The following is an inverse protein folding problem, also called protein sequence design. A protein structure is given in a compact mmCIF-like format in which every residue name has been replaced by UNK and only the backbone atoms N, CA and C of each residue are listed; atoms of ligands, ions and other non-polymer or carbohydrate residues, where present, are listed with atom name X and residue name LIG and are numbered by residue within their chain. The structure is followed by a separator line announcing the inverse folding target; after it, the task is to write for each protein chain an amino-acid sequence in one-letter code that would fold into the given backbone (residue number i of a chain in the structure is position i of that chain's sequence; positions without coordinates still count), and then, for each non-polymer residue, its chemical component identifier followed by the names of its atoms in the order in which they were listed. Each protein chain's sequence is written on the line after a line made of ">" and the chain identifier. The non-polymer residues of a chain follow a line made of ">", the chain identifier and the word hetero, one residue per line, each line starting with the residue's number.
data_IF_223547635089
#
_entry.id   IF_223547635089
#
_cell.length_a   1.000
_cell.length_b   1.000
_cell.length_c   1.000
_cell.angle_alpha   90.00
_cell.angle_beta   90.00
_cell.angle_gamma   90.00
#
_symmetry.space_group_name_H-M   'P 1'
#
loop_
_entity.id
_entity.type
_entity.pdbx_description
1 polymer ?
#
# COMPACT_ATOMS: atom_id res chain seq x y z
N UNK A 1 68.86 18.17 13.89
CA UNK A 1 68.45 19.60 12.67
C UNK A 1 66.92 19.85 13.56
N UNK A 2 66.54 20.54 14.96
CA UNK A 2 65.84 21.21 15.24
C UNK A 2 64.91 21.92 13.89
N UNK A 3 63.78 22.20 14.20
CA UNK A 3 63.39 23.33 14.66
C UNK A 3 61.76 23.66 14.92
N UNK A 4 61.36 23.75 15.97
CA UNK A 4 60.16 24.67 16.58
C UNK A 4 59.52 25.14 15.69
N UNK A 5 58.12 25.26 15.80
CA UNK A 5 57.73 26.38 16.04
C UNK A 5 56.04 26.56 16.94
N UNK A 6 56.23 26.47 17.85
CA UNK A 6 55.34 27.16 18.99
C UNK A 6 54.23 28.25 18.59
N UNK A 7 53.08 28.08 18.27
CA UNK A 7 52.44 29.52 18.76
C UNK A 7 51.50 29.37 19.41
N UNK A 8 51.31 29.72 20.62
CA UNK A 8 50.12 29.91 22.18
C UNK A 8 49.34 30.57 21.29
N UNK A 9 47.61 30.77 21.62
CA UNK A 9 46.54 31.32 22.01
C UNK A 9 45.64 30.49 22.61
N UNK A 10 45.52 30.64 24.11
CA UNK A 10 44.30 30.46 24.82
C UNK A 10 43.12 31.10 25.02
N UNK A 11 42.14 30.49 25.43
CA UNK A 11 41.05 31.43 26.01
C UNK A 11 40.54 30.24 26.43
N UNK A 12 40.24 29.84 28.03
CA UNK A 12 39.51 29.18 29.22
C UNK A 12 37.84 29.21 28.85
N UNK A 13 37.98 28.06 29.16
CA UNK A 13 36.41 27.52 30.44
C UNK A 13 35.74 26.61 29.57
N UNK A 14 35.79 25.51 29.64
CA UNK A 14 35.35 24.23 30.33
C UNK A 14 35.81 23.20 31.20
N UNK A 15 35.36 23.55 32.54
CA UNK A 15 35.59 22.57 33.86
C UNK A 15 34.46 21.08 33.32
N UNK A 16 35.47 20.49 32.58
CA UNK A 16 34.62 18.60 32.60
C UNK A 16 34.99 18.36 34.07
N UNK A 17 33.97 17.80 34.61
CA UNK A 17 34.25 16.68 35.76
C UNK A 17 34.67 15.04 35.30
N UNK A 18 36.10 14.54 36.11
CA UNK A 18 36.14 13.20 35.70
C UNK A 18 36.00 12.15 36.63
N UNK A 19 35.18 10.75 36.05
CA UNK A 19 34.75 10.08 36.93
C UNK A 19 36.12 9.24 37.28
N UNK A 20 36.42 8.37 38.07
CA UNK A 20 37.49 7.18 38.44
C UNK A 20 37.48 6.33 37.58
N UNK A 21 36.77 6.21 36.31
CA UNK A 21 36.50 5.12 35.10
C UNK A 21 37.00 5.54 33.99
N UNK A 22 37.34 6.75 33.82
CA UNK A 22 37.92 7.08 32.65
C UNK A 22 37.37 7.59 31.27
N UNK A 23 36.13 7.64 31.72
CA UNK A 23 35.37 8.08 30.35
C UNK A 23 34.53 9.20 30.51
N UNK A 24 34.80 10.06 28.99
CA UNK A 24 34.92 11.87 28.97
C UNK A 24 33.04 11.51 28.69
N UNK A 25 31.74 12.29 29.47
CA UNK A 25 30.78 12.58 29.37
C UNK A 25 31.02 13.99 29.27
N UNK A 26 29.76 14.11 27.67
CA UNK A 26 29.75 15.77 27.36
C UNK A 26 28.57 16.30 28.45
N UNK A 27 29.21 17.37 29.27
CA UNK A 27 27.82 17.85 29.69
C UNK A 27 26.66 18.42 29.07
N UNK A 28 25.57 17.83 28.78
CA UNK A 28 24.40 18.07 28.16
C UNK A 28 23.70 19.65 28.66
N UNK A 29 23.80 20.68 28.15
CA UNK A 29 23.66 22.20 28.03
C UNK A 29 21.97 21.69 28.23
N UNK A 30 21.50 21.60 29.54
CA UNK A 30 19.28 21.51 29.58
C UNK A 30 19.10 22.71 28.59
N UNK A 31 18.46 22.68 27.49
CA UNK A 31 17.50 23.09 26.43
C UNK A 31 16.66 24.13 27.45
N UNK A 32 16.70 25.34 27.74
CA UNK A 32 15.41 26.05 28.44
C UNK A 32 14.12 26.02 27.86
N UNK A 33 13.34 25.02 28.40
CA UNK A 33 11.91 24.27 27.77
C UNK A 33 11.04 25.97 27.84
N UNK A 34 10.43 26.10 26.82
CA UNK A 34 9.25 26.96 26.85
C UNK A 34 8.71 27.17 28.38
N UNK A 35 8.48 28.52 29.18
CA UNK A 35 7.73 28.77 30.36
C UNK A 35 6.08 28.35 29.94
N UNK A 36 5.48 28.11 30.90
CA UNK A 36 4.10 27.47 30.94
C UNK A 36 3.12 29.14 30.80
N UNK A 37 4.08 30.29 30.82
CA UNK A 37 3.61 31.72 30.57
C UNK A 37 3.60 32.13 29.40
N UNK A 38 5.36 31.61 28.49
CA UNK A 38 5.09 31.69 27.62
C UNK A 38 4.21 30.87 26.60
N UNK A 39 4.18 29.74 26.79
CA UNK A 39 3.16 29.14 25.86
C UNK A 39 1.41 29.66 26.03
N UNK A 40 0.91 29.67 27.34
CA UNK A 40 0.11 30.62 27.54
C UNK A 40 -0.21 32.13 26.50
N UNK A 41 0.66 32.72 26.48
CA UNK A 41 1.02 33.79 25.55
C UNK A 41 1.05 33.48 23.67
N UNK A 42 1.57 32.04 23.65
CA UNK A 42 1.47 31.85 22.09
C UNK A 42 0.00 31.47 21.63
N UNK A 43 -0.81 30.50 22.61
CA UNK A 43 -2.09 29.79 22.54
C UNK A 43 -3.01 31.19 22.29
N UNK A 44 -2.87 32.41 23.25
CA UNK A 44 -3.83 33.65 23.07
C UNK A 44 -3.41 34.36 21.75
N UNK A 45 -2.10 34.14 21.04
CA UNK A 45 -1.81 34.70 19.61
C UNK A 45 -2.79 33.95 18.42
N UNK A 46 -2.73 32.80 18.87
CA UNK A 46 -2.88 31.82 17.77
C UNK A 46 -4.38 31.70 17.70
N UNK A 47 -5.26 31.91 19.33
CA UNK A 47 -6.73 32.35 19.36
C UNK A 47 -7.10 33.99 18.86
N UNK A 48 -6.55 34.82 18.54
CA UNK A 48 -6.71 36.16 18.16
C UNK A 48 -6.68 36.12 16.63
N UNK A 49 -5.87 35.08 15.95
CA UNK A 49 -5.94 35.37 14.41
C UNK A 49 -6.57 34.09 13.96
N UNK A 50 -7.11 33.14 14.20
CA UNK A 50 -7.98 32.47 13.95
C UNK A 50 -9.59 32.89 14.52
N UNK A 51 -10.03 33.55 15.45
CA UNK A 51 -11.01 34.37 15.81
C UNK A 51 -11.30 35.74 14.79
N UNK A 52 -10.26 36.40 14.55
CA UNK A 52 -10.27 37.52 13.61
C UNK A 52 -10.90 36.84 11.91
N UNK A 53 -10.18 35.58 11.82
CA UNK A 53 -10.51 34.85 10.41
C UNK A 53 -11.73 34.52 10.12
N UNK A 54 -11.97 33.83 11.17
CA UNK A 54 -13.51 33.34 11.45
C UNK A 54 -14.57 34.12 11.22
N UNK A 55 -14.61 35.40 12.32
CA UNK A 55 -15.40 36.45 12.22
C UNK A 55 -15.72 37.65 11.28
N UNK A 56 -14.62 37.12 9.94
CA UNK A 56 -14.47 38.17 9.08
C UNK A 56 -15.26 36.84 7.70
N UNK A 57 -15.00 35.73 8.10
CA UNK A 57 -15.85 34.46 6.40
C UNK A 57 -17.42 34.18 6.93
N UNK A 58 -17.79 34.11 8.59
CA UNK A 58 -18.75 34.79 9.14
C UNK A 58 -19.96 35.84 8.59
N UNK A 59 -19.31 36.45 8.67
CA UNK A 59 -19.92 38.19 8.48
C UNK A 59 -20.56 38.08 6.84
N UNK A 60 -20.12 37.08 5.97
CA UNK A 60 -20.49 37.09 4.33
C UNK A 60 -21.50 36.43 4.23
N UNK A 61 -22.53 35.06 5.08
CA UNK A 61 -22.62 34.00 4.96
C UNK A 61 -24.11 34.06 4.85
N UNK A 62 -24.76 35.42 5.60
CA UNK A 62 -25.84 35.73 6.33
C UNK A 62 -25.99 36.74 5.61
N UNK A 63 -26.92 36.47 4.48
CA UNK A 63 -27.89 37.23 3.11
C UNK A 63 -28.29 36.43 2.11
N UNK A 64 -28.97 35.12 2.29
CA UNK A 64 -30.17 34.22 1.93
C UNK A 64 -30.54 33.79 2.78
N UNK A 65 -32.35 34.28 2.74
CA UNK A 65 -33.13 33.71 3.57
C UNK A 65 -33.87 32.71 2.46
N UNK A 66 -34.11 31.33 3.39
CA UNK A 66 -34.41 30.15 2.10
C UNK A 66 -35.72 30.42 2.88
N UNK A 67 -36.65 29.96 1.96
CA UNK A 67 -38.03 29.59 2.69
C UNK A 67 -38.56 28.22 3.50
N UNK A 68 -39.31 28.59 4.28
CA UNK A 68 -39.89 27.34 5.05
C UNK A 68 -40.66 26.27 4.23
N UNK A 69 -40.28 25.30 3.88
CA UNK A 69 -41.38 24.48 3.74
C UNK A 69 -42.71 24.00 5.03
N UNK A 70 -43.52 24.26 3.93
CA UNK A 70 -45.20 23.79 4.75
C UNK A 70 -45.77 22.49 5.33
N UNK A 71 -45.79 22.21 5.69
CA UNK A 71 -46.05 20.42 6.67
C UNK A 71 -47.70 20.18 6.23
N UNK A 72 -47.94 19.76 4.97
CA UNK A 72 -49.00 19.03 4.64
C UNK A 72 -49.11 18.03 3.69
N UNK A 73 -49.26 16.66 3.78
CA UNK A 73 -49.27 15.78 3.43
C UNK A 73 -48.61 13.99 3.02
N UNK A 74 -48.74 13.67 4.31
CA UNK A 74 -47.92 12.14 4.20
C UNK A 74 -49.17 11.31 3.43
N UNK A 75 -49.06 11.12 2.62
CA UNK A 75 -49.50 9.64 1.60
C UNK A 75 -48.76 8.98 1.68
N UNK A 76 -48.89 7.16 2.74
CA UNK A 76 -48.12 6.33 2.53
C UNK A 76 -48.89 5.42 1.37
N UNK A 77 -48.48 4.98 0.58
CA UNK A 77 -49.11 3.93 -0.56
C UNK A 77 -48.07 2.64 -0.30
N UNK A 78 -48.67 1.49 0.34
CA UNK A 78 -48.39 0.41 0.31
C UNK A 78 -48.63 -0.37 -0.96
N UNK A 79 -47.30 -1.24 -1.19
CA UNK A 79 -47.23 -1.87 -2.03
C UNK A 79 -48.63 -3.10 -2.52
N UNK A 80 -49.19 -3.27 -3.44
CA UNK A 80 -50.28 -4.05 -3.69
C UNK A 80 -49.38 -5.46 -4.02
N UNK A 81 -49.84 -6.41 -3.66
CA UNK A 81 -49.85 -7.99 -4.35
C UNK A 81 -51.27 -7.92 -5.33
N UNK A 82 -50.12 -8.65 -6.37
CA UNK A 82 -51.25 -9.80 -7.24
C UNK A 82 -50.64 -9.76 -8.50
N UNK A 83 -49.62 -10.90 -9.06
CA UNK A 83 -49.73 -11.57 -10.35
C UNK A 83 -49.11 -12.61 -10.49
N UNK A 84 -49.01 -13.87 -10.03
CA UNK A 84 -48.48 -15.12 -10.77
C UNK A 84 -48.43 -14.67 -11.83
N UNK A 85 -47.33 -15.33 -12.40
CA UNK A 85 -47.29 -15.92 -13.93
C UNK A 85 -46.03 -16.97 -13.82
N UNK A 86 -46.56 -18.09 -13.98
CA UNK A 86 -46.37 -19.70 -14.42
C UNK A 86 -44.92 -19.45 -15.67
N UNK A 87 -44.03 -19.55 -15.57
CA UNK A 87 -43.34 -20.10 -16.59
C UNK A 87 -42.37 -21.29 -16.29
N UNK A 88 -41.96 -22.79 -17.36
CA UNK A 88 -41.09 -23.34 -16.34
C UNK A 88 -39.82 -23.75 -16.17
N UNK A 89 -39.60 -24.37 -15.15
CA UNK A 89 -37.75 -24.62 -15.17
C UNK A 89 -37.34 -25.57 -16.64
N UNK A 90 -36.24 -24.88 -17.09
CA UNK A 90 -35.44 -25.28 -17.86
C UNK A 90 -33.96 -25.90 -17.50
N UNK A 91 -33.67 -27.11 -16.99
CA UNK A 91 -32.77 -27.77 -16.54
C UNK A 91 -31.65 -27.16 -17.22
N UNK A 92 -30.56 -26.88 -16.86
CA UNK A 92 -29.14 -26.55 -17.50
C UNK A 92 -28.53 -28.11 -17.70
N UNK A 93 -28.62 -28.30 -18.81
CA UNK A 93 -27.34 -29.37 -19.26
C UNK A 93 -26.41 -29.36 -18.49
N UNK A 94 -25.75 -30.46 -18.23
CA UNK A 94 -24.04 -30.56 -17.49
C UNK A 94 -23.68 -31.06 -19.35
N UNK A 95 -22.65 -29.98 -19.33
CA UNK A 95 -21.79 -29.45 -20.83
C UNK A 95 -20.44 -29.23 -20.15
N UNK A 96 -19.72 -30.22 -19.92
CA UNK A 96 -17.77 -29.63 -19.68
C UNK A 96 -17.67 -29.29 -20.59
N UNK A 97 -17.22 -28.64 -21.33
CA UNK A 97 -16.56 -27.42 -21.81
C UNK A 97 -15.14 -27.74 -21.06
N UNK A 98 -14.27 -28.45 -21.70
CA UNK A 98 -12.71 -28.85 -21.55
C UNK A 98 -11.98 -26.93 -21.91
N UNK A 99 -11.75 -26.44 -21.81
CA UNK A 99 -11.06 -25.39 -22.31
C UNK A 99 -10.37 -25.45 -23.60
N UNK A 100 -10.84 -25.06 -24.52
CA UNK A 100 -9.61 -25.17 -25.53
C UNK A 100 -8.04 -24.65 -25.27
N UNK A 101 -7.31 -25.18 -25.57
CA UNK A 101 -5.53 -24.79 -25.45
C UNK A 101 -5.32 -23.36 -25.60
N UNK A 102 -5.91 -22.20 -25.15
CA UNK A 102 -6.05 -20.89 -25.48
C UNK A 102 -4.57 -20.93 -24.40
N UNK A 103 -3.41 -19.57 -25.64
CA UNK A 103 -2.20 -19.60 -25.20
C UNK A 103 -2.45 -19.05 -23.27
N UNK A 104 -2.23 -19.58 -22.63
CA UNK A 104 -2.10 -18.43 -21.30
C UNK A 104 -1.69 -17.06 -21.31
N UNK A 105 -2.10 -16.14 -20.91
CA UNK A 105 -1.63 -14.48 -20.72
C UNK A 105 -0.20 -14.55 -20.25
N UNK A 106 0.59 -15.08 -19.46
CA UNK A 106 1.57 -15.50 -19.24
C UNK A 106 2.78 -15.99 -20.24
N UNK A 107 2.27 -16.64 -21.02
CA UNK A 107 3.11 -16.95 -22.05
C UNK A 107 3.48 -15.52 -23.24
N UNK A 108 3.18 -14.44 -23.07
CA UNK A 108 3.29 -13.42 -23.62
C UNK A 108 4.16 -12.67 -22.81
N UNK A 109 4.65 -13.06 -21.73
CA UNK A 109 6.01 -12.29 -21.60
C UNK A 109 7.20 -12.49 -22.05
N UNK A 110 7.57 -10.92 -22.22
CA UNK A 110 8.79 -10.51 -22.98
C UNK A 110 10.02 -10.95 -22.38
N UNK A 111 10.25 -12.26 -22.30
CA UNK A 111 11.81 -13.02 -21.47
C UNK A 111 13.04 -12.51 -21.96
N UNK A 112 14.25 -11.90 -22.16
CA UNK A 112 15.27 -11.61 -22.83
C UNK A 112 15.86 -12.90 -23.17
N UNK A 113 16.34 -13.31 -24.51
CA UNK A 113 16.82 -14.22 -24.94
C UNK A 113 18.68 -14.23 -24.90
N UNK A 114 18.95 -13.24 -23.98
CA UNK A 114 20.35 -13.23 -23.79
C UNK A 114 21.13 -12.38 -25.06
N UNK A 115 20.42 -11.48 -25.51
CA UNK A 115 21.71 -10.16 -26.35
C UNK A 115 21.83 -9.25 -26.14
N UNK A 116 22.76 -8.86 -26.16
CA UNK A 116 23.58 -7.52 -26.19
C UNK A 116 23.49 -6.60 -27.06
N UNK A 117 22.77 -5.76 -27.26
CA UNK A 117 23.07 -4.74 -28.07
C UNK A 117 23.38 -3.15 -27.49
N UNK A 118 24.10 -2.82 -27.12
CA UNK A 118 24.73 -1.80 -26.34
C UNK A 118 24.26 -0.08 -27.06
N UNK A 119 23.59 0.12 -27.31
CA UNK A 119 22.44 1.44 -27.47
C UNK A 119 23.21 1.97 -26.57
N UNK A 120 23.97 3.45 -26.24
CA UNK A 120 24.18 3.95 -25.11
C UNK A 120 23.24 4.41 -23.84
N UNK A 121 23.43 4.51 -23.13
CA UNK A 121 22.59 5.04 -21.77
C UNK A 121 21.49 5.87 -22.16
N UNK A 122 21.30 6.96 -22.74
CA UNK A 122 20.45 7.35 -22.89
C UNK A 122 19.44 6.63 -23.97
N UNK A 123 19.69 5.58 -24.64
CA UNK A 123 18.97 5.02 -25.31
C UNK A 123 17.97 4.19 -24.93
N UNK A 124 18.84 3.51 -24.14
CA UNK A 124 18.53 2.24 -23.09
C UNK A 124 17.19 3.03 -22.07
N UNK A 125 17.97 3.85 -21.59
CA UNK A 125 16.26 4.71 -20.54
C UNK A 125 15.32 5.34 -21.49
N UNK A 126 15.63 5.85 -22.57
CA UNK A 126 14.33 5.97 -23.71
C UNK A 126 13.56 4.48 -24.04
N UNK A 127 13.85 3.59 -24.46
CA UNK A 127 13.29 2.38 -24.48
C UNK A 127 12.45 2.00 -23.23
N UNK A 128 13.27 1.95 -22.25
CA UNK A 128 12.64 1.22 -20.53
C UNK A 128 11.26 2.14 -20.20
N UNK A 129 11.87 3.67 -20.66
CA UNK A 129 10.36 4.74 -19.89
C UNK A 129 9.29 4.34 -20.71
N UNK A 130 9.46 3.77 -22.03
CA UNK A 130 8.09 3.73 -23.17
C UNK A 130 6.92 2.31 -22.25
N UNK A 131 7.87 1.80 -21.80
CA UNK A 131 7.24 0.28 -20.91
C UNK A 131 6.94 0.65 -19.74
N UNK A 132 6.94 1.91 -18.52
CA UNK A 132 7.07 2.40 -17.34
C UNK A 132 5.62 3.25 -17.64
N UNK A 133 4.83 3.25 -16.62
CA UNK A 133 3.30 3.67 -16.95
C UNK A 133 3.21 4.66 -14.96
N UNK A 134 2.09 5.58 -15.14
CA UNK A 134 1.67 5.89 -14.41
C UNK A 134 0.50 5.26 -13.75
N UNK A 135 0.71 4.76 -11.80
CA UNK A 135 -0.84 4.53 -12.00
C UNK A 135 -1.41 5.60 -10.89
N UNK A 136 -2.80 5.62 -10.53
CA UNK A 136 -3.74 6.55 -9.62
C UNK A 136 -4.39 5.37 -8.99
N UNK A 137 -4.76 6.06 -8.13
CA UNK A 137 -6.01 5.12 -7.35
C UNK A 137 -7.06 5.91 -7.02
N UNK A 138 -8.52 5.86 -6.85
CA UNK A 138 -9.26 6.51 -6.30
C UNK A 138 -10.26 6.00 -5.98
N UNK A 139 -11.21 6.51 -4.57
CA UNK A 139 -12.48 5.82 -3.87
C UNK A 139 -13.45 6.78 -4.08
N UNK A 140 -14.45 5.59 -4.19
CA UNK A 140 -16.09 6.37 -4.72
C UNK A 140 -16.40 6.61 -3.78
N UNK A 141 -17.43 8.16 -3.40
CA UNK A 141 -18.32 8.70 -2.59
C UNK A 141 -19.38 9.40 -3.16
N UNK A 142 -20.55 8.56 -2.64
CA UNK A 142 -21.50 9.14 -2.98
C UNK A 142 -22.08 9.94 -2.02
N UNK A 143 -22.73 11.14 -2.74
CA UNK A 143 -23.30 12.32 -2.19
C UNK A 143 -24.44 12.38 -1.59
N UNK A 144 -24.68 12.07 -0.41
CA UNK A 144 -26.17 11.91 0.32
C UNK A 144 -27.21 12.92 -0.15
N UNK A 145 -26.64 14.15 -0.48
CA UNK A 145 -27.17 15.37 -0.84
C UNK A 145 -27.72 15.30 -2.73
N UNK A 146 -27.17 14.23 -3.68
CA UNK A 146 -27.32 14.82 -4.85
C UNK A 146 -27.68 13.55 -5.30
N UNK A 147 -27.04 12.09 -4.74
CA UNK A 147 -26.80 11.00 -5.05
C UNK A 147 -25.82 11.05 -6.53
N UNK A 148 -25.21 11.94 -6.57
CA UNK A 148 -24.22 11.71 -7.52
C UNK A 148 -22.90 11.18 -6.88
N UNK A 149 -22.27 10.02 -7.74
CA UNK A 149 -20.49 9.54 -7.32
C UNK A 149 -19.32 10.53 -7.40
N UNK A 150 -19.04 10.83 -6.74
CA UNK A 150 -17.74 11.35 -6.86
C UNK A 150 -16.40 10.37 -7.12
N UNK A 151 -15.51 10.54 -8.29
CA UNK A 151 -14.76 9.80 -7.56
C UNK A 151 -13.30 11.13 -6.73
N UNK A 152 -12.72 10.24 -6.05
CA UNK A 152 -11.23 11.20 -5.28
C UNK A 152 -9.97 10.08 -5.57
N UNK A 153 -9.12 10.86 -6.25
CA UNK A 153 -8.13 10.28 -6.26
C UNK A 153 -7.41 10.49 -4.72
N UNK A 154 -6.69 9.20 -4.52
CA UNK A 154 -6.81 8.77 -2.84
C UNK A 154 -5.02 8.15 -2.76
N UNK A 155 -3.98 8.11 -3.95
CA UNK A 155 -2.84 7.91 -3.89
C UNK A 155 -2.35 7.60 -5.83
N UNK A 156 -1.36 7.92 -5.87
CA UNK A 156 -0.52 7.36 -6.77
C UNK A 156 0.88 6.40 -6.62
N UNK A 157 0.90 5.86 -7.73
CA UNK A 157 2.50 5.08 -7.87
C UNK A 157 2.34 4.99 -9.86
N UNK A 158 3.37 3.53 -9.95
CA UNK A 158 4.18 3.39 -11.07
C UNK A 158 3.58 1.91 -11.18
N UNK A 159 3.94 1.31 -13.05
CA UNK A 159 3.97 0.22 -13.13
C UNK A 159 4.57 -0.25 -14.19
N UNK A 160 5.05 -1.06 -14.74
CA UNK A 160 5.71 -1.48 -15.85
C UNK A 160 4.64 -2.25 -16.53
N UNK A 161 4.66 -2.33 -17.80
CA UNK A 161 4.18 -3.16 -18.90
C UNK A 161 4.95 -4.08 -19.57
N UNK A 162 4.22 -5.48 -18.90
CA UNK A 162 4.86 -6.79 -19.03
C UNK A 162 4.50 -7.34 -20.05
N UNK A 163 3.31 -6.75 -20.78
CA UNK A 163 2.77 -7.57 -22.29
C UNK A 163 1.89 -6.55 -23.09
N UNK A 164 2.14 -7.04 -24.70
CA UNK A 164 1.72 -6.15 -25.83
C UNK A 164 0.26 -6.10 -25.74
N UNK A 165 -0.55 -6.57 -24.91
CA UNK A 165 -1.95 -6.30 -24.54
C UNK A 165 -2.05 -6.10 -23.27
N UNK A 166 -1.50 -5.42 -22.72
CA UNK A 166 -1.75 -4.35 -21.52
C UNK A 166 -1.74 -5.02 -19.86
N UNK A 167 -1.00 -6.13 -19.56
CA UNK A 167 -0.73 -6.30 -18.22
C UNK A 167 0.38 -5.63 -17.73
N UNK A 168 0.42 -5.47 -16.59
CA UNK A 168 1.12 -4.31 -15.95
C UNK A 168 1.34 -4.90 -14.35
N UNK A 169 2.57 -5.17 -14.26
CA UNK A 169 2.92 -5.50 -12.73
C UNK A 169 3.09 -4.11 -11.83
N UNK A 170 2.51 -3.63 -10.91
CA UNK A 170 2.60 -3.03 -9.95
C UNK A 170 3.38 -3.28 -8.71
N UNK A 171 3.43 -2.69 -7.51
CA UNK A 171 3.35 -2.80 -6.04
C UNK A 171 1.95 -3.35 -5.42
N UNK A 172 1.57 -4.04 -4.63
CA UNK A 172 0.43 -4.59 -3.78
C UNK A 172 -0.32 -3.25 -3.30
N UNK A 173 0.39 -2.65 -2.11
CA UNK A 173 0.49 -1.49 -1.59
C UNK A 173 0.17 0.06 -2.12
N UNK A 174 0.30 0.08 -3.73
CA UNK A 174 0.20 1.29 -4.77
C UNK A 174 -1.59 0.72 -4.98
N UNK A 175 -2.26 -0.16 -5.15
CA UNK A 175 -3.69 -0.60 -5.74
C UNK A 175 -4.08 -0.78 -4.08
N UNK A 176 -3.95 -1.18 -3.48
CA UNK A 176 -4.55 -2.19 -2.52
C UNK A 176 -5.80 -1.06 -1.36
N UNK A 177 -6.91 -1.32 -1.69
CA UNK A 177 -8.22 -0.72 -1.29
C UNK A 177 -8.77 0.65 -1.94
N UNK A 178 -8.44 0.30 -3.52
CA UNK A 178 -8.63 1.23 -4.49
C UNK A 178 -10.45 0.71 -4.93
N UNK A 179 -11.20 1.67 -5.04
CA UNK A 179 -12.12 1.25 -6.17
C UNK A 179 -12.03 1.78 -7.44
N UNK A 180 -11.20 2.48 -7.56
CA UNK A 180 -11.16 2.71 -9.40
C UNK A 180 -9.28 2.67 -9.42
N UNK A 181 -9.26 2.30 -10.22
CA UNK A 181 -7.39 2.75 -10.78
C UNK A 181 -7.62 2.60 -12.18
N UNK A 182 -6.31 3.88 -12.14
CA UNK A 182 -6.59 4.57 -13.77
C UNK A 182 -4.69 4.52 -13.95
N UNK A 183 -4.27 3.55 -15.14
CA UNK A 183 -2.91 4.07 -15.61
C UNK A 183 -2.90 4.75 -16.75
N UNK A 184 -1.75 5.78 -16.78
CA UNK A 184 -1.51 6.75 -17.64
C UNK A 184 -0.08 6.45 -18.59
N UNK A 185 -0.15 6.22 -19.64
CA UNK A 185 0.82 5.73 -20.57
C UNK A 185 1.83 7.11 -20.23
N UNK A 186 3.22 6.99 -21.17
CA UNK A 186 4.38 7.95 -21.37
C UNK A 186 3.53 9.04 -22.26
N UNK A 187 2.85 9.53 -23.10
CA UNK A 187 2.22 10.32 -23.65
C UNK A 187 1.34 10.97 -23.13
N UNK A 188 0.64 10.34 -21.84
CA UNK A 188 -0.26 11.06 -21.28
C UNK A 188 -1.97 10.68 -21.11
N UNK A 189 -2.01 9.75 -22.07
CA UNK A 189 -2.25 8.72 -22.35
C UNK A 189 -3.74 7.96 -21.11
N UNK A 190 -5.06 8.35 -20.85
CA UNK A 190 -5.47 7.50 -19.50
C UNK A 190 -6.34 6.42 -19.84
N UNK A 191 -5.85 5.94 -19.24
CA UNK A 191 -6.88 4.42 -19.33
C UNK A 191 -7.70 4.01 -17.76
N UNK A 192 -8.89 3.48 -17.92
CA UNK A 192 -9.14 2.39 -16.53
C UNK A 192 -8.85 1.02 -16.90
N UNK A 193 -8.53 0.99 -15.80
CA UNK A 193 -7.50 -0.99 -15.60
C UNK A 193 -8.45 -1.16 -14.22
N UNK A 194 -8.79 -2.61 -14.77
CA UNK A 194 -9.02 -3.61 -13.48
C UNK A 194 -7.62 -4.41 -12.86
N UNK A 195 -7.85 -4.75 -11.69
CA UNK A 195 -7.12 -5.30 -10.84
C UNK A 195 -7.51 -6.71 -11.57
N UNK A 196 -6.10 -7.14 -11.80
CA UNK A 196 -6.44 -8.92 -11.84
C UNK A 196 -5.88 -9.78 -10.56
N UNK A 197 -5.17 -9.30 -10.03
CA UNK A 197 -4.90 -10.03 -8.82
C UNK A 197 -3.87 -9.32 -8.23
N UNK A 198 -3.27 -9.57 -6.32
CA UNK A 198 -2.25 -9.05 -5.32
C UNK A 198 -1.65 -10.16 -4.89
N UNK A 199 -0.41 -10.07 -4.12
CA UNK A 199 -0.13 -10.59 -3.43
C UNK A 199 0.69 -10.04 -2.35
N UNK A 200 0.05 -9.37 -0.64
CA UNK A 200 0.68 -8.98 0.19
C UNK A 200 1.65 -9.22 0.23
N UNK A 201 2.15 -10.79 -0.01
CA UNK A 201 3.71 -11.39 0.94
C UNK A 201 4.93 -10.40 -0.10
N UNK A 202 4.59 -10.56 -1.26
CA UNK A 202 5.42 -10.26 -2.73
C UNK A 202 5.68 -8.57 -2.56
N UNK A 203 4.32 -8.41 -2.32
CA UNK A 203 3.90 -6.68 -1.98
C UNK A 203 4.30 -6.63 -3.74
N UNK A 204 3.33 -7.48 -4.58
CA UNK A 204 2.97 -7.36 -6.03
C UNK A 204 1.87 -7.42 -6.57
N UNK A 205 1.65 -6.48 -7.45
CA UNK A 205 0.20 -6.56 -8.04
C UNK A 205 -0.26 -6.59 -9.64
N UNK A 206 -1.21 -7.22 -10.45
CA UNK A 206 -1.52 -7.29 -11.80
C UNK A 206 -2.95 -6.53 -11.87
N UNK A 207 -2.26 -5.23 -12.74
CA UNK A 207 -3.48 -4.66 -13.48
C UNK A 207 -3.47 -5.27 -14.41
N UNK A 208 -4.18 -4.68 -15.55
CA UNK A 208 -5.15 -4.83 -17.17
C UNK A 208 -5.75 -3.23 -17.43
N UNK A 209 -4.88 -3.19 -18.84
CA UNK A 209 -5.97 -2.33 -19.37
C UNK A 209 -5.96 -3.03 -20.82
N UNK A 210 -7.28 -2.15 -21.36
CA UNK A 210 -7.95 -3.13 -22.79
C UNK A 210 -6.79 -2.64 -23.99
N UNK A 211 -5.91 -2.71 -24.08
CA UNK A 211 -4.81 -2.02 -25.13
C UNK A 211 -3.82 -3.00 -25.37
N UNK A 212 -4.24 -3.04 -27.28
CA UNK A 212 -2.86 -4.16 -27.81
C UNK A 212 -1.50 -2.97 -28.47
N UNK A 213 -0.50 -3.75 -28.54
CA UNK A 213 0.68 -3.04 -29.17
C UNK A 213 1.44 -1.96 -28.23
N UNK A 214 1.32 -2.32 -26.96
CA UNK A 214 2.05 -1.72 -25.67
C UNK A 214 3.40 -2.33 -25.68
N UNK A 215 4.76 -0.79 -25.71
CA UNK A 215 5.90 -1.45 -25.18
C UNK A 215 6.17 -2.17 -24.46
N UNK A 216 5.82 -3.29 -23.97
CA UNK A 216 6.40 -3.83 -23.04
C UNK A 216 7.58 -4.41 -22.55
N UNK A 217 8.06 -4.19 -21.43
CA UNK A 217 9.32 -4.59 -20.59
C UNK A 217 9.85 -6.32 -21.40
N UNK A 218 11.25 -5.76 -21.62
CA UNK A 218 12.02 -6.92 -21.53
C UNK A 218 12.62 -7.36 -20.23
N UNK A 219 11.97 -8.34 -19.86
CA UNK A 219 12.30 -9.44 -18.28
C UNK A 219 13.62 -9.87 -18.17
N UNK A 220 14.34 -9.31 -17.86
CA UNK A 220 15.89 -9.80 -17.58
C UNK A 220 16.33 -11.01 -16.53
N UNK A 221 17.02 -11.17 -15.86
CA UNK A 221 17.47 -12.05 -14.73
C UNK A 221 18.10 -11.59 -13.52
N UNK A 222 17.58 -11.07 -12.23
CA UNK A 222 18.44 -10.48 -11.12
C UNK A 222 19.24 -11.64 -10.80
N UNK A 223 19.48 -13.03 -10.74
CA UNK A 223 20.49 -13.78 -10.43
C UNK A 223 21.52 -13.47 -11.49
N UNK A 224 21.81 -12.73 -12.23
CA UNK A 224 22.74 -12.58 -12.76
C UNK A 224 23.71 -10.74 -12.36
N UNK A 225 22.97 -10.52 -11.89
CA UNK A 225 23.19 -8.64 -11.34
C UNK A 225 24.34 -9.03 -10.25
N UNK A 226 25.40 -8.33 -10.09
CA UNK A 226 26.92 -8.04 -9.32
C UNK A 226 26.57 -6.76 -8.64
N UNK A 227 27.08 -6.53 -6.89
CA UNK A 227 27.12 -5.71 -6.88
C UNK A 227 28.09 -4.73 -7.55
N UNK A 228 28.01 -3.30 -7.82
CA UNK A 228 28.59 -2.67 -8.54
C UNK A 228 27.63 -2.31 -9.93
N UNK A 229 26.58 -2.85 -10.60
CA UNK A 229 26.45 -3.09 -11.77
C UNK A 229 25.18 -1.53 -11.93
N UNK A 230 25.34 -0.95 -13.08
CA UNK A 230 25.07 0.39 -12.65
C UNK A 230 23.16 -0.32 -13.27
N UNK A 231 22.56 0.66 -12.73
CA UNK A 231 20.81 0.35 -12.55
C UNK A 231 20.61 1.56 -12.92
N UNK A 232 19.24 1.42 -13.71
CA UNK A 232 18.05 2.95 -13.82
C UNK A 232 16.69 2.22 -13.16
N UNK A 233 16.05 3.09 -11.96
CA UNK A 233 14.87 3.29 -11.67
C UNK A 233 14.31 4.20 -12.24
N UNK A 234 12.79 3.56 -12.95
CA UNK A 234 12.44 4.37 -13.37
C UNK A 234 10.71 3.98 -13.09
N UNK A 235 10.04 5.83 -12.85
CA UNK A 235 8.62 5.59 -11.78
C UNK A 235 8.24 6.74 -12.93
N UNK A 236 6.84 6.83 -12.88
CA UNK A 236 5.98 7.71 -13.41
C UNK A 236 4.99 8.08 -12.61
N UNK A 237 5.39 9.16 -11.36
CA UNK A 237 4.42 9.26 -10.37
C UNK A 237 3.46 10.32 -10.89
N UNK A 238 3.79 11.27 -12.00
CA UNK A 238 2.47 12.00 -11.70
C UNK A 238 1.81 12.18 -13.05
N UNK A 239 1.86 10.61 -14.08
CA UNK A 239 1.39 10.66 -15.37
C UNK A 239 1.02 11.23 -16.27
N UNK A 240 1.17 12.79 -16.12
CA UNK A 240 0.77 13.88 -16.98
C UNK A 240 2.29 14.35 -17.23
N UNK A 241 3.59 14.63 -16.70
CA UNK A 241 4.58 14.87 -16.86
C UNK A 241 5.68 14.38 -16.52
N UNK A 242 6.25 13.89 -17.33
CA UNK A 242 7.37 12.78 -17.86
C UNK A 242 7.85 11.93 -16.84
N UNK A 243 8.75 10.69 -17.12
CA UNK A 243 9.02 9.57 -16.21
C UNK A 243 10.48 9.91 -15.38
N UNK A 244 9.93 9.75 -14.08
CA UNK A 244 11.51 10.31 -13.13
C UNK A 244 12.23 9.15 -13.43
N UNK A 245 13.51 9.19 -13.66
CA UNK A 245 14.66 8.26 -14.21
C UNK A 245 15.56 8.96 -12.90
N UNK A 246 16.37 7.50 -11.84
CA UNK A 246 17.29 7.89 -10.95
C UNK A 246 18.86 6.41 -11.68
N UNK A 247 19.65 7.48 -11.93
CA UNK A 247 20.65 6.47 -12.44
C UNK A 247 22.12 6.20 -11.22
N UNK A 248 21.74 4.72 -10.53
CA UNK A 248 23.00 3.99 -9.72
C UNK A 248 23.70 3.28 -9.59
N UNK A 249 23.88 2.20 -8.67
CA UNK A 249 24.19 1.02 -8.74
C UNK A 249 23.48 -0.25 -7.92
N UNK A 250 23.76 -1.22 -8.15
CA UNK A 250 23.69 -1.86 -7.01
C UNK A 250 24.20 -2.21 -6.12
N UNK A 251 23.88 -2.05 -4.75
CA UNK A 251 24.66 -1.91 -3.84
C UNK A 251 24.83 -2.65 -2.76
N UNK A 252 23.85 -3.94 -2.79
CA UNK A 252 23.86 -5.13 -2.29
C UNK A 252 22.70 -6.26 -2.67
N UNK A 253 22.67 -7.11 -2.40
CA UNK A 253 21.94 -8.71 -2.88
C UNK A 253 21.24 -9.00 -1.76
N UNK A 254 20.46 -9.93 -1.83
CA UNK A 254 19.80 -10.31 -0.53
C UNK A 254 19.72 -9.84 1.04
N UNK A 255 18.99 -8.66 0.94
CA UNK A 255 18.91 -7.64 1.74
C UNK A 255 17.49 -8.22 2.25
N UNK A 256 17.52 -9.35 3.40
CA UNK A 256 16.16 -9.19 4.31
C UNK A 256 15.65 -8.10 4.58
N UNK A 257 14.47 -7.33 4.44
CA UNK A 257 14.31 -6.40 5.32
C UNK A 257 12.58 -6.73 5.70
N UNK A 258 12.11 -6.39 6.79
CA UNK A 258 10.79 -6.28 7.46
C UNK A 258 9.89 -4.96 7.18
N UNK A 259 9.05 -5.01 6.27
CA UNK A 259 8.38 -3.96 6.04
C UNK A 259 6.53 -4.43 6.42
N UNK A 260 5.75 -3.68 7.39
CA UNK A 260 4.69 -4.07 8.15
C UNK A 260 4.49 -5.98 8.69
N UNK A 261 5.80 -6.24 9.32
CA UNK A 261 5.97 -7.62 9.50
C UNK A 261 5.86 -8.53 8.89
N UNK A 262 5.74 -8.30 7.22
CA UNK A 262 6.98 -9.38 6.09
C UNK A 262 8.31 -8.85 5.98
N UNK A 263 8.88 -10.34 6.12
CA UNK A 263 9.90 -10.36 5.53
C UNK A 263 10.27 -10.22 4.11
N UNK A 264 10.96 -9.59 3.69
CA UNK A 264 11.28 -9.42 1.83
C UNK A 264 12.56 -9.77 2.11
N UNK A 265 13.09 -10.37 0.72
CA UNK A 265 14.35 -10.22 0.21
C UNK A 265 14.58 -9.52 -0.78
N UNK A 266 15.30 -8.44 -0.60
CA UNK A 266 15.36 -7.19 -1.71
C UNK A 266 16.30 -7.09 -2.53
N UNK A 267 16.99 -6.70 -3.35
CA UNK A 267 18.09 -5.71 -4.00
C UNK A 267 18.10 -4.48 -3.51
N UNK A 268 19.64 -3.84 -2.85
CA UNK A 268 19.52 -2.93 -2.75
C UNK A 268 20.28 -1.92 -3.82
N UNK A 269 19.97 -0.76 -3.98
CA UNK A 269 20.15 0.32 -4.81
C UNK A 269 20.79 1.53 -4.15
N UNK A 270 21.95 2.57 -5.13
CA UNK A 270 22.07 3.89 -4.49
C UNK A 270 21.13 4.85 -5.64
N UNK A 271 19.95 4.29 -6.30
CA UNK A 271 19.54 5.07 -7.14
C UNK A 271 18.92 5.71 -6.55
N UNK A 272 18.22 6.98 -6.59
CA UNK A 272 17.20 7.61 -5.84
C UNK A 272 15.41 7.09 -6.06
N UNK A 273 15.34 6.63 -5.14
CA UNK A 273 13.63 5.56 -4.88
C UNK A 273 12.66 6.62 -4.11
N UNK A 274 12.09 7.57 -4.16
CA UNK A 274 11.19 8.45 -3.57
C UNK A 274 9.40 7.64 -3.79
N UNK A 275 8.94 8.52 -3.01
CA UNK A 275 7.11 8.22 -3.37
C UNK A 275 6.75 8.06 -4.60
N UNK A 276 6.35 7.81 -5.50
CA UNK A 276 5.90 7.43 -6.93
C UNK A 276 6.64 7.02 -7.37
N UNK A 277 8.09 6.21 -7.78
CA UNK A 277 8.79 5.44 -8.15
C UNK A 277 7.90 3.95 -7.83
N UNK A 278 7.29 3.78 -6.91
CA UNK A 278 6.69 2.27 -5.93
C UNK A 278 5.77 1.55 -7.45
N UNK A 279 6.53 0.70 -7.50
CA UNK A 279 6.07 -0.47 -9.10
C UNK A 279 6.47 -0.41 -10.01
N UNK A 280 6.98 0.85 -10.36
CA UNK A 280 8.48 1.05 -11.19
C UNK A 280 9.58 -0.15 -11.27
N UNK A 281 9.88 -0.10 -12.67
CA UNK A 281 11.00 -0.90 -12.73
C UNK A 281 12.36 -0.54 -12.49
N UNK A 282 13.65 -1.28 -11.73
CA UNK A 282 14.88 -1.05 -11.88
C UNK A 282 14.95 -2.18 -13.05
N UNK A 283 16.05 -1.36 -13.89
CA UNK A 283 16.28 -1.30 -15.43
C UNK A 283 17.92 -1.69 -15.00
N UNK A 284 18.99 -2.92 -16.05
CA UNK A 284 20.37 -3.25 -16.21
C UNK A 284 20.91 -2.12 -17.25
N UNK A 285 21.82 -2.18 -17.54
CA UNK A 285 22.62 -1.22 -18.64
C UNK A 285 22.05 -1.88 -20.05
N UNK A 286 21.62 -3.41 -19.98
CA UNK A 286 20.88 -3.62 -21.31
C UNK A 286 19.28 -3.21 -21.41
N UNK A 287 18.81 -2.43 -20.50
CA UNK A 287 17.44 -2.08 -20.80
C UNK A 287 16.52 -3.08 -20.09
N UNK A 288 17.40 -4.55 -19.80
CA UNK A 288 16.13 -5.19 -19.32
C UNK A 288 15.82 -4.78 -17.75
N UNK A 289 14.59 -5.22 -17.37
CA UNK A 289 14.34 -5.25 -16.19
C UNK A 289 14.43 -6.49 -15.48
N UNK A 290 15.22 -6.17 -14.34
CA UNK A 290 15.66 -6.98 -13.12
C UNK A 290 15.14 -6.77 -11.66
N UNK A 291 14.15 -5.64 -11.80
CA UNK A 291 13.34 -5.51 -9.96
C UNK A 291 12.66 -4.29 -10.14
N UNK A 292 11.48 -4.68 -9.40
CA UNK A 292 10.34 -4.28 -9.09
C UNK A 292 10.69 -3.32 -8.15
N UNK A 293 10.73 -1.58 -8.25
CA UNK A 293 11.19 -0.81 -6.91
C UNK A 293 9.73 -0.65 -6.32
N UNK A 294 10.49 -0.83 -4.72
CA UNK A 294 9.69 -0.71 -3.61
C UNK A 294 9.79 0.35 -2.50
N UNK A 295 9.35 1.82 -2.87
CA UNK A 295 9.40 2.89 -2.07
C UNK A 295 8.86 2.35 -0.93
N UNK A 296 8.20 1.62 -0.17
CA UNK A 296 7.58 1.45 0.94
C UNK A 296 8.70 1.32 2.22
N UNK A 297 9.78 0.13 1.42
CA UNK A 297 11.18 0.31 2.60
C UNK A 297 11.71 1.39 2.28
N UNK A 298 11.45 2.52 1.73
CA UNK A 298 12.30 3.82 2.07
C UNK A 298 12.49 4.75 3.24
N UNK A 299 11.37 4.06 3.68
CA UNK A 299 10.60 4.83 5.29
C UNK A 299 11.59 4.96 6.34
N UNK A 300 12.76 3.99 6.45
CA UNK A 300 14.34 4.70 6.99
C UNK A 300 14.10 6.01 6.28
N UNK A 301 14.52 6.87 6.78
CA UNK A 301 14.87 8.73 6.22
C UNK A 301 16.52 8.14 6.28
N UNK A 302 17.12 7.56 5.41
CA UNK A 302 18.51 7.24 4.88
C UNK A 302 18.55 7.25 3.30
N UNK A 303 19.02 8.57 2.91
CA UNK A 303 19.21 9.00 1.87
C UNK A 303 20.26 8.08 1.04
N UNK A 304 20.18 7.49 -0.21
CA UNK A 304 20.58 6.37 -0.59
C UNK A 304 20.43 4.86 -0.50
N UNK A 305 19.57 4.75 0.37
CA UNK A 305 18.80 3.18 0.72
C UNK A 305 17.70 3.17 -0.47
N UNK A 306 18.05 2.56 -1.52
CA UNK A 306 16.64 1.95 -2.26
C UNK A 306 16.60 0.72 -2.15
N UNK A 307 15.13 0.39 -2.54
CA UNK A 307 15.48 -1.02 -2.48
C UNK A 307 14.38 -1.65 -3.71
N UNK A 308 14.43 -2.82 -4.15
CA UNK A 308 13.66 -3.15 -5.35
C UNK A 308 13.26 -4.79 -5.26
N UNK A 309 12.00 -5.05 -5.53
CA UNK A 309 11.98 -6.82 -5.55
C UNK A 309 12.56 -7.43 -6.61
N UNK A 310 13.03 -8.26 -6.52
CA UNK A 310 14.07 -8.61 -7.64
C UNK A 310 13.11 -9.88 -8.61
N UNK A 311 13.28 -9.31 -10.07
CA UNK A 311 12.69 -9.93 -10.86
C UNK A 311 12.38 -11.35 -10.53
N UNK A 312 13.59 -12.53 -10.59
CA UNK A 312 13.11 -13.47 -10.68
C UNK A 312 12.44 -14.36 -9.24
N UNK A 313 12.68 -13.69 -8.37
CA UNK A 313 11.73 -13.70 -7.23
C UNK A 313 10.07 -13.33 -7.53
N UNK A 314 10.14 -12.42 -8.34
CA UNK A 314 8.91 -11.94 -8.74
C UNK A 314 8.39 -12.44 -9.93
N UNK A 315 8.94 -13.28 -10.89
CA UNK A 315 8.71 -13.59 -11.94
C UNK A 315 7.36 -15.03 -11.68
N UNK A 316 7.82 -15.88 -10.88
CA UNK A 316 6.37 -16.89 -10.39
C UNK A 316 5.12 -16.41 -9.48
N UNK A 317 5.46 -15.63 -9.50
CA UNK A 317 3.92 -14.60 -8.34
C UNK A 317 3.61 -14.07 -9.66
N UNK A 318 4.14 -12.56 -10.80
CA UNK A 318 3.71 -12.37 -11.73
C UNK A 318 2.65 -13.78 -12.83
N UNK A 319 3.36 -14.42 -12.75
CA UNK A 319 2.60 -15.66 -13.53
C UNK A 319 1.59 -16.12 -12.84
N UNK A 320 1.51 -16.82 -11.76
CA UNK A 320 0.64 -17.21 -10.94
C UNK A 320 -0.40 -15.83 -11.29
N UNK A 321 0.07 -14.51 -10.52
CA UNK A 321 -1.31 -13.44 -10.56
C UNK A 321 -1.49 -13.25 -12.08
N UNK A 322 -1.26 -13.65 -13.37
CA UNK A 322 -1.47 -12.98 -14.44
C UNK A 322 -2.61 -14.22 -14.92
N UNK A 323 -2.34 -15.38 -14.54
CA UNK A 323 -2.69 -16.70 -15.20
C UNK A 323 -4.05 -17.15 -14.30
N UNK A 324 -3.90 -16.87 -13.44
CA UNK A 324 -4.89 -17.49 -11.93
C UNK A 324 -5.46 -16.17 -11.18
N UNK A 325 -4.57 -15.19 -10.95
CA UNK A 325 -5.72 -13.62 -10.08
C UNK A 325 -5.25 -14.23 -9.15
N UNK A 326 -4.37 -14.91 -8.37
CA UNK A 326 -3.67 -15.18 -7.37
C UNK A 326 -2.48 -16.19 -7.52
N UNK A 327 -1.90 -16.02 -5.94
CA UNK A 327 -0.39 -16.85 -6.17
C UNK A 327 -0.57 -18.17 -5.39
N UNK A 328 -0.29 -19.28 -5.96
CA UNK A 328 -0.46 -21.06 -5.78
C UNK A 328 0.50 -21.18 -4.27
N UNK A 329 0.05 -21.90 -3.28
CA UNK A 329 0.55 -22.11 -2.12
C UNK A 329 0.71 -21.39 -1.40
N UNK A 330 0.18 -20.41 -1.55
CA UNK A 330 -0.26 -18.94 -0.27
C UNK A 330 -1.41 -20.08 1.24
N UNK A 331 -1.19 -19.47 1.98
CA UNK A 331 -2.27 -19.81 3.10
C UNK A 331 -3.06 -18.85 3.14
N UNK A 332 -4.31 -19.55 2.62
CA UNK A 332 -5.39 -18.67 2.30
C UNK A 332 -6.64 -18.77 3.24
N UNK A 333 -7.52 -18.26 3.86
CA UNK A 333 -8.50 -18.46 4.69
C UNK A 333 -10.00 -18.07 4.53
N UNK A 334 -10.18 -16.93 3.37
CA UNK A 334 -10.96 -17.04 2.47
C UNK A 334 -12.06 -16.05 3.38
N UNK A 335 -11.66 -14.67 3.69
CA UNK A 335 -12.56 -13.67 4.36
C UNK A 335 -12.50 -12.52 3.67
N UNK A 336 -13.03 -11.40 3.27
CA UNK A 336 -12.87 -10.18 2.91
C UNK A 336 -12.95 -9.82 4.57
N UNK A 337 -11.75 -8.39 4.70
CA UNK A 337 -12.13 -7.75 6.07
C UNK A 337 -11.75 -6.13 5.89
N UNK A 338 -12.05 -5.72 6.81
CA UNK A 338 -11.93 -4.24 7.11
C UNK A 338 -11.36 -3.69 8.18
N UNK A 339 -10.43 -2.71 8.18
CA UNK A 339 -10.21 -1.98 9.67
C UNK A 339 -11.04 -1.13 10.06
N UNK A 340 -11.35 -1.43 11.36
CA UNK A 340 -12.53 -0.62 11.82
C UNK A 340 -11.49 0.00 13.22
N UNK A 341 -11.93 1.11 13.52
CA UNK A 341 -11.74 2.14 14.94
C UNK A 341 -12.74 1.52 16.24
N UNK A 342 -12.36 0.59 17.32
CA UNK A 342 -13.02 0.54 18.30
C UNK A 342 -12.69 1.53 19.18
N UNK A 343 -13.66 1.83 19.97
CA UNK A 343 -13.46 2.96 20.99
C UNK A 343 -13.26 1.61 22.27
N UNK A 344 -12.62 1.81 23.07
CA UNK A 344 -11.63 1.13 24.12
C UNK A 344 -11.50 2.26 25.43
N UNK A 345 -12.49 1.58 26.50
CA UNK A 345 -12.31 2.11 27.74
C UNK A 345 -14.14 2.65 28.31
N UNK A 346 -14.44 2.40 29.46
CA UNK A 346 -15.38 2.64 30.23
C UNK A 346 -15.12 4.09 30.43
N UNK A 347 -15.61 5.08 29.80
CA UNK A 347 -15.11 6.53 30.27
C UNK A 347 -16.30 6.95 31.64
N UNK A 348 -16.37 6.33 32.65
CA UNK A 348 -17.53 6.69 33.53
C UNK A 348 -17.10 7.78 34.50
N UNK A 349 -15.67 8.57 33.93
CA UNK A 349 -15.38 9.64 34.65
C UNK A 349 -16.06 10.86 34.36
N UNK A 350 -17.20 11.07 34.66
CA UNK A 350 -18.09 12.43 34.59
C UNK A 350 -17.52 13.38 35.00
N UNK A 351 -16.07 13.19 35.91
CA UNK A 351 -15.66 14.77 36.56
C UNK A 351 -14.54 15.50 35.93
N UNK A 352 -14.02 14.71 34.72
CA UNK A 352 -12.98 15.21 34.37
C UNK A 352 -12.97 16.34 32.62
N UNK A 353 -13.66 16.93 32.83
CA UNK A 353 -13.87 17.97 31.51
C UNK A 353 -13.05 17.81 30.23
N UNK A 354 -11.98 17.25 30.45
CA UNK A 354 -10.77 16.29 29.25
C UNK A 354 -11.04 15.03 28.69
N UNK A 355 -12.28 14.68 29.57
CA UNK A 355 -12.23 13.28 29.33
C UNK A 355 -12.49 12.85 27.54
N UNK A 356 -13.41 13.97 27.54
CA UNK A 356 -13.43 13.54 25.56
C UNK A 356 -12.36 14.25 24.90
N UNK A 357 -11.29 14.29 25.22
CA UNK A 357 -10.11 14.24 23.93
C UNK A 357 -9.68 12.86 24.51
N UNK A 358 -9.36 12.07 25.55
CA UNK A 358 -9.20 11.04 25.39
C UNK A 358 -9.76 9.62 25.19
N UNK A 359 -10.37 9.69 23.85
CA UNK A 359 -11.13 8.79 23.29
C UNK A 359 -9.96 7.43 22.80
N UNK A 360 -9.43 6.80 23.81
CA UNK A 360 -8.89 5.09 23.01
C UNK A 360 -9.74 4.63 22.02
N UNK A 361 -8.80 5.19 20.99
CA UNK A 361 -9.38 3.81 19.39
C UNK A 361 -8.30 2.88 19.41
N UNK A 362 -8.64 1.36 19.63
CA UNK A 362 -7.89 0.59 18.93
C UNK A 362 -8.39 0.18 17.33
N UNK A 363 -7.67 0.11 16.53
CA UNK A 363 -7.93 -0.66 15.22
C UNK A 363 -7.54 -2.03 15.51
N UNK A 364 -8.72 -2.53 14.95
CA UNK A 364 -9.47 -4.20 14.98
C UNK A 364 -9.60 -4.34 13.43
N UNK A 365 -10.08 -5.91 13.11
CA UNK A 365 -10.25 -6.50 12.27
C UNK A 365 -11.63 -7.03 11.73
N UNK A 366 -12.77 -6.15 11.19
CA UNK A 366 -13.59 -6.61 11.11
C UNK A 366 -13.73 -8.00 9.84
N UNK A 367 -14.65 -8.62 9.95
CA UNK A 367 -14.88 -9.91 8.59
C UNK A 367 -16.03 -9.10 8.39
N UNK A 368 -15.70 -8.88 6.97
CA UNK A 368 -16.62 -7.68 5.77
C UNK A 368 -18.08 -9.51 5.55
N UNK A 369 -16.90 -10.25 4.88
CA UNK A 369 -17.66 -11.69 4.35
C UNK A 369 -17.20 -13.06 4.55
N UNK A 370 -17.53 -13.52 4.07
CA UNK A 370 -16.96 -15.46 4.24
C UNK A 370 -17.24 -15.95 3.12
N UNK A 371 -16.30 -16.77 2.59
CA UNK A 371 -16.25 -17.41 1.02
C UNK A 371 -17.26 -18.13 1.53
N UNK A 372 -18.23 -19.00 0.31
CA UNK A 372 -18.73 -20.73 0.96
C UNK A 372 -17.47 -21.43 0.48
N UNK A 373 -17.41 -22.26 1.44
CA UNK A 373 -16.42 -23.73 1.61
C UNK A 373 -15.49 -23.25 1.66
N UNK A 374 -14.80 -22.02 2.28
CA UNK A 374 -13.51 -21.57 2.85
C UNK A 374 -13.05 -22.33 3.89
N UNK A 375 -11.79 -22.08 4.42
CA UNK A 375 -10.92 -22.23 5.96
C UNK A 375 -12.04 -21.68 7.04
N UNK A 376 -12.62 -20.26 6.23
CA UNK A 376 -13.16 -19.70 7.37
C UNK A 376 -14.54 -20.23 7.70
N UNK A 377 -15.38 -20.41 6.79
CA UNK A 377 -16.50 -21.04 6.66
C UNK A 377 -16.38 -22.49 7.15
N UNK A 378 -15.67 -23.07 7.35
CA UNK A 378 -15.16 -24.67 8.28
C UNK A 378 -14.90 -24.00 9.84
N UNK A 379 -14.10 -23.10 9.81
CA UNK A 379 -13.82 -22.89 11.27
C UNK A 379 -14.83 -22.02 11.80
N UNK A 380 -15.53 -21.85 11.17
CA UNK A 380 -16.86 -21.16 12.42
C UNK A 380 -16.84 -19.81 12.01
N UNK A 381 -16.04 -19.29 11.45
CA UNK A 381 -15.77 -17.57 10.84
C UNK A 381 -17.08 -16.88 10.62
N UNK A 382 -17.54 -16.35 11.50
CA UNK A 382 -18.84 -14.86 10.22
C UNK A 382 -18.79 -13.64 10.41
N UNK A 383 -19.98 -13.06 9.34
CA UNK A 383 -19.32 -11.69 9.40
C UNK A 383 -20.15 -10.78 10.51
N UNK A 384 -19.45 -9.53 10.74
CA UNK A 384 -19.42 -9.15 11.39
C UNK A 384 -18.39 -9.39 13.15
N UNK A 385 -17.77 -10.65 13.02
CA UNK A 385 -16.80 -11.06 14.04
C UNK A 385 -15.70 -10.18 13.36
N UNK A 386 -14.97 -9.65 15.34
CA UNK A 386 -13.86 -8.77 15.03
C UNK A 386 -12.49 -9.78 15.40
N UNK A 387 -11.50 -9.60 14.73
CA UNK A 387 -10.39 -10.48 14.90
C UNK A 387 -9.71 -9.88 15.90
N UNK A 388 -9.43 -10.85 16.72
CA UNK A 388 -8.88 -10.27 18.10
C UNK A 388 -7.43 -10.98 18.33
N UNK A 389 -7.04 -12.28 18.14
CA UNK A 389 -5.82 -12.63 18.51
C UNK A 389 -5.25 -13.90 17.07
N UNK A 390 -4.29 -13.99 16.45
CA UNK A 390 -3.97 -15.40 15.95
C UNK A 390 -3.19 -16.58 16.53
N UNK A 391 -3.13 -17.42 17.46
CA UNK A 391 -2.26 -18.26 17.65
C UNK A 391 -1.85 -17.64 19.08
N UNK A 392 -2.77 -16.66 19.76
CA UNK A 392 -2.60 -15.39 21.15
C UNK A 392 -1.97 -14.42 20.51
N UNK A 393 -1.22 -13.90 19.61
CA UNK A 393 -0.69 -13.15 19.32
C UNK A 393 -1.83 -11.96 18.89
N UNK A 394 -1.70 -10.80 19.28
CA UNK A 394 -2.65 -9.84 18.84
C UNK A 394 -2.66 -9.27 17.03
N UNK A 395 -4.39 -9.10 17.19
CA UNK A 395 -4.09 -8.49 15.46
C UNK A 395 -4.64 -7.24 15.46
N UNK A 396 -4.07 -6.45 14.94
CA UNK A 396 -3.84 -4.98 15.09
C UNK A 396 -4.19 -4.42 14.02
N UNK A 397 -4.51 -5.00 12.48
CA UNK A 397 -4.93 -4.54 11.60
C UNK A 397 -4.75 -5.70 10.83
N UNK A 398 -5.49 -5.76 8.97
CA UNK A 398 -5.77 -6.79 8.14
C UNK A 398 -4.21 -6.41 7.22
N UNK A 399 -3.06 -5.60 7.20
CA UNK A 399 -2.29 -6.35 6.59
C UNK A 399 -1.53 -7.08 7.53
N UNK A 400 -1.68 -6.78 9.17
CA UNK A 400 -0.73 -7.37 9.99
C UNK A 400 -1.27 -8.62 10.17
N UNK A 401 -2.50 -8.98 9.98
CA UNK A 401 -3.12 -10.06 9.96
C UNK A 401 -2.71 -10.70 8.79
N UNK A 402 -2.44 -10.94 7.75
CA UNK A 402 -2.32 -11.27 6.27
C UNK A 402 -0.84 -11.55 6.55
N UNK A 403 -0.29 -10.61 7.18
CA UNK A 403 1.55 -10.96 7.63
C UNK A 403 1.73 -12.31 8.59
N UNK A 404 0.64 -12.47 9.30
CA UNK A 404 1.19 -13.42 10.49
C UNK A 404 0.17 -14.93 9.82
N UNK A 405 -0.56 -14.62 8.84
CA UNK A 405 -1.09 -15.77 8.23
C UNK A 405 0.15 -16.29 7.41
N UNK A 406 0.58 -16.01 6.75
CA UNK A 406 1.94 -16.26 5.88
C UNK A 406 3.19 -16.99 6.73
N UNK A 407 3.16 -16.98 8.11
CA UNK A 407 3.92 -17.41 9.04
C UNK A 407 3.70 -18.84 8.92
N UNK A 408 2.55 -19.45 8.62
CA UNK A 408 1.72 -20.45 7.96
C UNK A 408 1.99 -21.07 7.03
N UNK A 409 1.35 -22.43 6.55
CA UNK A 409 1.41 -23.32 5.39
C UNK A 409 0.00 -23.93 5.50
N UNK A 410 -0.26 -23.65 4.04
CA UNK A 410 -1.73 -24.60 4.00
C UNK A 410 -1.65 -26.20 4.30
N UNK A 411 -2.76 -26.10 4.84
CA UNK A 411 -3.22 -27.18 6.21
C UNK A 411 -2.82 -27.05 7.39
N UNK A 412 -2.35 -26.28 7.90
CA UNK A 412 -1.89 -25.68 9.22
C UNK A 412 -3.31 -25.58 9.68
N UNK A 413 -3.28 -25.83 11.29
CA UNK A 413 -4.13 -25.47 12.06
C UNK A 413 -3.94 -24.33 12.96
N UNK A 414 -5.06 -23.33 12.74
CA UNK A 414 -4.60 -21.90 13.69
C UNK A 414 -5.49 -21.64 14.70
N UNK A 415 -5.24 -20.84 15.92
CA UNK A 415 -6.71 -20.59 16.29
C UNK A 415 -6.87 -18.89 16.71
N UNK A 416 -7.87 -18.80 15.85
CA UNK A 416 -8.14 -17.64 15.65
C UNK A 416 -9.48 -17.10 16.43
N UNK A 417 -8.73 -16.20 17.93
CA UNK A 417 -10.14 -15.31 19.06
C UNK A 417 -10.76 -14.07 17.98
N UNK A 418 -12.08 -14.51 17.90
CA UNK A 418 -13.00 -13.30 17.82
C UNK A 418 -13.58 -12.65 18.80
N UNK A 419 -13.96 -11.59 18.59
CA UNK A 419 -14.91 -11.41 19.20
C UNK A 419 -16.47 -11.09 18.76
N UNK A 420 -17.26 -11.74 19.22
CA UNK A 420 -18.60 -11.95 18.58
C UNK A 420 -20.11 -11.50 19.49
N UNK A 421 -19.99 -10.38 18.94
CA UNK A 421 -21.02 -9.29 19.58
C UNK A 421 -20.25 -8.79 21.24
N UNK A 422 -20.79 -9.30 22.02
CA UNK A 422 -20.43 -9.41 23.69
C UNK A 422 -18.97 -10.50 24.22
N UNK A 423 -19.00 -11.73 23.00
CA UNK A 423 -18.36 -12.59 23.43
C UNK A 423 -17.63 -13.07 22.91
N UNK A 424 -15.86 -13.22 23.92
CA UNK A 424 -14.85 -13.77 22.93
C UNK A 424 -15.16 -15.31 22.60
N UNK A 425 -14.80 -15.80 21.28
CA UNK A 425 -14.82 -17.26 21.34
C UNK A 425 -12.85 -17.54 20.42
N UNK A 426 -12.61 -18.86 20.96
CA UNK A 426 -11.65 -19.25 20.00
C UNK A 426 -12.27 -20.22 18.87
N UNK A 427 -11.86 -20.26 17.82
CA UNK A 427 -12.09 -20.56 16.76
C UNK A 427 -10.53 -21.63 16.17
N UNK A 428 -10.91 -22.93 15.27
CA UNK A 428 -9.91 -23.54 15.17
C UNK A 428 -10.14 -23.35 13.78
N UNK A 429 -9.27 -22.78 12.72
CA UNK A 429 -9.13 -22.85 11.15
C UNK A 429 -7.96 -24.02 10.90
N UNK A 430 -8.47 -24.79 9.82
CA UNK A 430 -7.19 -25.61 8.93
C UNK A 430 -7.60 -24.05 7.62
N UNK A 431 -5.95 -23.78 7.66
CA UNK A 431 -6.19 -22.86 6.41
C UNK A 431 -5.60 -23.71 5.03
N UNK A 432 -6.60 -23.09 4.22
CA UNK A 432 -6.40 -23.58 3.09
C UNK A 432 -5.52 -22.82 1.63
N UNK A 433 -5.74 -23.12 0.57
CA UNK A 433 -5.35 -22.51 -0.54
C UNK A 433 -6.63 -21.77 -1.23
N UNK A 434 -6.33 -20.53 -1.61
CA UNK A 434 -7.32 -20.19 -2.96
C UNK A 434 -7.34 -21.07 -3.60
N UNK A 435 -8.40 -21.13 -4.66
CA UNK A 435 -8.46 -22.35 -5.98
C UNK A 435 -9.48 -21.60 -6.51
#
# INVERSE_FOLDING_TARGET
>A
MENNWYSNNGNENGQGNYSSDGYYTPNEKKKKGVTPAQFIVCLLAVALIFGTAGAYLGGRINKEQAPTPDSSNMIVEEPNKDSADNSPAETPAEGESKPESGERPSEKLNIAAGSQDSTGSTGVVQNCMASVVGIYVGNTTVSYATGETQEQDTGSGSGVIITDDGYIVTNNHVVQGADTIHVYLQDGTKYDAKLIGTDTFSDLAIVKIDVANLPAATIGSSGNATVGDTVYAIGNPLGVLTSSVSKGIISGLDRTITIDGISMTLMQTDASINPGNSGGGLFNDSGELIGIVNAKSASVEVEGLGFAIPVDSARPVITDLVDLGYVTGRPYIGITMQDVSLRYGNNNNRNNPFSFYMDNYVTRVQVMSVESGSAAEKGGLLVNDILMSLNGKEITGSSQFAAMLYEYKVGDTVTITVLRGNETKDLTVVLGERS
#
